data_IF_563645754136
#
_entry.id   IF_563645754136
#
_cell.length_a   1.000
_cell.length_b   1.000
_cell.length_c   1.000
_cell.angle_alpha   90.00
_cell.angle_beta   90.00
_cell.angle_gamma   90.00
#
_symmetry.space_group_name_H-M   'P 1'
#
loop_
_entity.id
_entity.type
_entity.pdbx_description
1 polymer ?
#
# COMPACT_ATOMS: atom_id res chain seq x y z
N UNK A 1 -21.06 -46.96 -25.02
CA UNK A 1 -19.78 -46.56 -23.98
C UNK A 1 -20.61 -47.21 -23.00
N UNK A 2 -18.95 -47.89 -21.80
CA UNK A 2 -19.39 -48.16 -20.60
C UNK A 2 -19.36 -47.01 -19.58
N UNK A 3 -20.37 -46.79 -19.27
CA UNK A 3 -20.33 -45.66 -18.09
C UNK A 3 -19.34 -45.88 -17.10
N UNK A 4 -17.76 -45.56 -17.06
CA UNK A 4 -17.10 -45.58 -16.07
C UNK A 4 -17.71 -44.34 -15.24
N UNK A 5 -17.40 -44.90 -14.03
CA UNK A 5 -17.57 -44.15 -12.49
C UNK A 5 -16.75 -42.54 -12.92
N UNK A 6 -17.00 -41.87 -11.70
CA UNK A 6 -16.01 -40.85 -11.63
C UNK A 6 -14.92 -40.88 -10.61
N UNK A 7 -14.13 -40.14 -10.69
CA UNK A 7 -12.85 -40.75 -9.61
C UNK A 7 -13.52 -40.38 -8.09
N UNK A 8 -12.99 -41.03 -6.82
CA UNK A 8 -12.98 -40.89 -5.85
C UNK A 8 -12.63 -39.49 -5.12
N UNK A 9 -11.87 -38.78 -6.14
CA UNK A 9 -11.82 -37.85 -5.79
C UNK A 9 -12.26 -36.28 -6.16
N UNK A 10 -13.60 -36.55 -7.14
CA UNK A 10 -14.51 -35.69 -7.53
C UNK A 10 -15.97 -36.68 -6.75
N UNK A 11 -15.97 -37.37 -5.77
CA UNK A 11 -16.70 -37.48 -5.11
C UNK A 11 -16.90 -36.87 -3.55
N UNK A 12 -18.05 -36.80 -2.89
CA UNK A 12 -18.09 -36.33 -1.43
C UNK A 12 -17.74 -36.47 -0.71
N UNK A 13 -17.55 -36.01 0.59
CA UNK A 13 -16.84 -36.80 1.96
C UNK A 13 -18.54 -38.27 2.62
N UNK A 14 -19.15 -37.50 2.09
CA UNK A 14 -20.35 -38.37 2.59
C UNK A 14 -20.56 -40.04 2.03
N UNK A 15 -20.73 -39.41 0.61
CA UNK A 15 -20.12 -40.25 -0.72
C UNK A 15 -18.97 -41.47 -0.63
N UNK A 16 -17.90 -40.77 -0.14
CA UNK A 16 -16.98 -41.93 0.21
C UNK A 16 -17.10 -42.90 0.90
N UNK A 17 -17.58 -42.23 2.24
CA UNK A 17 -18.29 -42.74 3.71
C UNK A 17 -19.12 -43.88 3.39
N UNK A 18 -20.18 -43.54 2.63
CA UNK A 18 -20.85 -44.37 2.01
C UNK A 18 -20.77 -45.98 1.35
N UNK A 19 -19.38 -45.59 -0.01
CA UNK A 19 -18.88 -46.30 -0.65
C UNK A 19 -18.43 -47.13 0.79
N UNK A 20 -17.62 -47.02 1.46
CA UNK A 20 -16.61 -47.09 2.24
C UNK A 20 -17.63 -48.59 3.36
N UNK A 21 -18.87 -48.12 3.80
CA UNK A 21 -19.50 -48.57 4.43
C UNK A 21 -19.91 -49.88 3.85
N UNK A 22 -20.44 -50.00 2.38
CA UNK A 22 -20.64 -51.03 1.53
C UNK A 22 -19.55 -52.30 1.15
N UNK A 23 -18.08 -51.42 1.35
CA UNK A 23 -17.23 -52.09 1.01
C UNK A 23 -16.97 -52.93 2.55
N UNK A 24 -16.94 -52.18 3.42
CA UNK A 24 -17.07 -53.43 4.97
C UNK A 24 -17.97 -54.10 5.05
N UNK A 25 -18.94 -54.14 3.94
CA UNK A 25 -20.13 -55.10 4.60
C UNK A 25 -19.51 -56.18 3.06
N UNK A 26 -18.98 -55.89 2.42
CA UNK A 26 -18.34 -57.23 1.49
C UNK A 26 -17.37 -57.31 1.14
N UNK A 27 -16.17 -57.02 2.26
CA UNK A 27 -15.11 -57.18 2.04
C UNK A 27 -14.72 -58.66 3.39
N UNK A 28 -16.08 -59.32 4.12
CA UNK A 28 -15.50 -60.34 4.40
C UNK A 28 -15.63 -61.69 3.42
N UNK A 29 -16.96 -61.36 2.17
CA UNK A 29 -17.07 -62.52 0.59
C UNK A 29 -15.70 -62.19 0.25
N UNK A 30 -15.25 -61.09 -0.28
CA UNK A 30 -13.76 -60.98 -1.02
C UNK A 30 -12.35 -61.50 0.09
N UNK A 31 -12.61 -61.51 0.97
CA UNK A 31 -11.57 -62.29 1.92
C UNK A 31 -11.91 -63.43 2.01
N UNK A 32 -12.70 -64.34 1.38
CA UNK A 32 -13.06 -65.62 1.39
C UNK A 32 -13.50 -66.14 2.41
N UNK A 33 -13.66 -65.01 3.76
CA UNK A 33 -14.33 -65.67 5.24
C UNK A 33 -15.77 -65.99 5.03
N UNK A 34 -16.16 -65.26 4.59
CA UNK A 34 -18.01 -65.35 4.65
C UNK A 34 -18.59 -65.56 2.97
N UNK A 35 -19.55 -66.60 2.96
CA UNK A 35 -20.58 -66.77 1.72
C UNK A 35 -21.67 -65.56 1.55
N UNK A 36 -21.78 -64.89 0.53
CA UNK A 36 -23.02 -64.09 0.05
C UNK A 36 -24.34 -64.30 1.25
N UNK A 37 -24.53 -65.74 1.48
CA UNK A 37 -25.95 -65.99 1.69
C UNK A 37 -25.75 -65.22 3.14
N UNK A 38 -24.69 -66.37 4.34
CA UNK A 38 -24.43 -65.24 5.38
C UNK A 38 -24.61 -64.14 5.74
N UNK A 39 -24.13 -63.17 4.70
CA UNK A 39 -23.75 -61.69 4.65
C UNK A 39 -25.15 -61.38 4.70
N UNK A 40 -26.17 -61.64 3.59
CA UNK A 40 -27.31 -61.33 3.51
C UNK A 40 -27.96 -61.50 4.91
N UNK A 41 -27.71 -62.61 5.46
CA UNK A 41 -28.71 -63.11 6.49
C UNK A 41 -28.72 -62.25 7.81
N UNK A 42 -26.82 -61.85 7.51
CA UNK A 42 -26.81 -60.96 8.77
C UNK A 42 -27.08 -59.54 8.91
N UNK A 43 -27.13 -58.75 7.59
CA UNK A 43 -27.69 -57.57 7.34
C UNK A 43 -28.65 -57.17 7.09
N UNK A 44 -29.55 -58.11 6.85
CA UNK A 44 -30.60 -58.31 5.69
C UNK A 44 -30.82 -57.36 4.56
N UNK A 45 -29.83 -57.26 3.59
CA UNK A 45 -29.27 -57.03 2.55
C UNK A 45 -29.71 -57.79 1.57
N UNK A 46 -30.51 -58.19 0.72
CA UNK A 46 -30.62 -58.81 -0.44
C UNK A 46 -29.65 -59.42 -1.44
N UNK A 47 -29.35 -60.65 -1.32
CA UNK A 47 -28.44 -61.66 -1.96
C UNK A 47 -27.86 -60.68 -3.23
N UNK A 48 -29.16 -60.28 -4.00
CA UNK A 48 -28.82 -59.26 -5.68
C UNK A 48 -28.42 -57.82 -5.67
N UNK A 49 -28.20 -57.43 -4.38
CA UNK A 49 -27.76 -56.16 -4.01
C UNK A 49 -26.00 -56.22 -3.69
N UNK A 50 -25.91 -57.35 -3.14
CA UNK A 50 -24.45 -57.71 -2.33
C UNK A 50 -23.45 -58.44 -3.91
N UNK A 51 -24.37 -59.04 -4.35
CA UNK A 51 -24.26 -59.30 -5.85
C UNK A 51 -23.77 -58.15 -6.68
N UNK A 52 -24.24 -57.08 -7.00
CA UNK A 52 -23.97 -55.84 -7.87
C UNK A 52 -22.60 -55.03 -6.91
N UNK A 53 -22.90 -54.94 -5.71
CA UNK A 53 -21.91 -54.62 -4.72
C UNK A 53 -20.58 -55.19 -5.69
N UNK A 54 -20.45 -56.24 -5.43
CA UNK A 54 -19.11 -57.21 -5.43
C UNK A 54 -18.58 -56.67 -6.90
N UNK A 55 -19.93 -56.53 -8.03
CA UNK A 55 -19.60 -56.82 -9.29
C UNK A 55 -18.67 -55.15 -9.59
N UNK A 56 -19.46 -54.01 -9.04
CA UNK A 56 -19.24 -53.01 -8.94
C UNK A 56 -18.03 -52.53 -8.62
N UNK A 57 -17.47 -53.26 -7.31
CA UNK A 57 -16.31 -53.06 -6.21
C UNK A 57 -15.20 -53.50 -7.78
N UNK A 58 -15.22 -55.27 -8.34
CA UNK A 58 -14.29 -55.90 -8.91
C UNK A 58 -14.02 -55.11 -9.55
N UNK A 59 -15.24 -54.31 -10.89
CA UNK A 59 -14.61 -53.81 -11.83
C UNK A 59 -14.07 -52.16 -11.83
N UNK A 60 -14.51 -51.51 -10.18
CA UNK A 60 -13.94 -50.29 -10.36
C UNK A 60 -13.17 -49.76 -9.29
N UNK A 61 -13.15 -50.57 -8.34
CA UNK A 61 -12.40 -50.57 -7.04
C UNK A 61 -13.59 -49.98 -6.09
N UNK A 62 -13.43 -48.94 -4.92
CA UNK A 62 -14.50 -48.26 -4.07
C UNK A 62 -15.34 -47.37 -4.49
N UNK A 63 -14.91 -46.85 -6.16
CA UNK A 63 -15.99 -45.76 -6.95
C UNK A 63 -17.12 -46.80 -7.18
N UNK A 64 -16.97 -47.77 -8.19
CA UNK A 64 -18.04 -48.84 -8.20
C UNK A 64 -19.03 -49.16 -7.36
N UNK A 65 -18.76 -48.55 -5.88
CA UNK A 65 -20.04 -48.79 -4.60
C UNK A 65 -20.51 -47.23 -4.34
N UNK A 66 -20.58 -46.12 -5.12
CA UNK A 66 -20.69 -45.10 -5.46
C UNK A 66 -21.79 -44.89 -5.68
N UNK A 67 -23.31 -44.66 -5.45
CA UNK A 67 -24.15 -44.63 -6.21
C UNK A 67 -24.46 -43.67 -7.00
N UNK A 68 -24.68 -44.30 -8.70
CA UNK A 68 -24.93 -43.23 -9.87
C UNK A 68 -25.87 -41.87 -9.42
N UNK A 69 -25.84 -40.84 -9.51
CA UNK A 69 -26.54 -40.36 -9.67
C UNK A 69 -27.16 -40.08 -11.23
N UNK A 70 -27.93 -39.22 -11.39
CA UNK A 70 -28.88 -39.14 -12.82
C UNK A 70 -28.45 -38.90 -13.72
N UNK A 71 -28.05 -39.28 -14.84
CA UNK A 71 -27.55 -37.72 -15.76
C UNK A 71 -28.24 -36.97 -16.03
N UNK A 72 -29.48 -36.85 -16.01
CA UNK A 72 -30.42 -35.14 -16.07
C UNK A 72 -30.39 -34.41 -14.95
N UNK A 73 -29.79 -34.60 -13.79
CA UNK A 73 -29.78 -34.09 -12.54
C UNK A 73 -28.81 -32.57 -12.82
N UNK A 74 -29.79 -31.64 -13.05
CA UNK A 74 -29.03 -30.52 -13.21
C UNK A 74 -29.11 -29.73 -14.59
N UNK A 75 -29.88 -30.85 -15.34
CA UNK A 75 -30.07 -30.02 -16.71
C UNK A 75 -31.37 -29.21 -16.14
N UNK A 76 -31.95 -28.39 -17.74
CA UNK A 76 -32.53 -27.72 -17.84
C UNK A 76 -33.33 -27.98 -19.49
N UNK A 77 -34.46 -28.67 -19.47
CA UNK A 77 -34.96 -29.27 -21.02
C UNK A 77 -35.72 -27.90 -21.61
N UNK A 78 -34.75 -27.26 -22.12
CA UNK A 78 -34.98 -25.93 -22.91
C UNK A 78 -34.62 -25.80 -24.32
N UNK A 79 -35.20 -25.37 -25.39
CA UNK A 79 -34.44 -25.19 -26.68
C UNK A 79 -32.93 -24.12 -26.33
N UNK A 80 -31.90 -24.34 -26.65
CA UNK A 80 -30.88 -23.57 -26.64
C UNK A 80 -30.43 -22.87 -26.94
N UNK A 81 -31.41 -21.99 -28.33
CA UNK A 81 -31.79 -20.95 -28.53
C UNK A 81 -32.72 -20.18 -27.34
N UNK A 82 -33.28 -20.36 -26.53
CA UNK A 82 -33.82 -19.82 -25.58
C UNK A 82 -33.22 -19.50 -24.61
N UNK A 83 -32.01 -20.82 -23.93
CA UNK A 83 -31.30 -20.69 -22.85
C UNK A 83 -30.55 -19.13 -23.17
N UNK A 84 -29.80 -19.35 -24.94
CA UNK A 84 -29.06 -18.12 -25.12
C UNK A 84 -29.53 -16.61 -24.70
N UNK A 85 -30.73 -16.66 -25.26
CA UNK A 85 -31.95 -15.68 -24.87
C UNK A 85 -32.13 -14.77 -23.72
N UNK A 86 -32.29 -16.44 -22.91
CA UNK A 86 -32.22 -15.70 -21.66
C UNK A 86 -30.62 -15.41 -20.64
N UNK A 87 -30.10 -15.94 -20.79
CA UNK A 87 -28.38 -15.70 -20.53
C UNK A 87 -28.45 -14.18 -20.51
N UNK A 88 -28.66 -13.78 -22.32
CA UNK A 88 -28.23 -12.31 -22.94
C UNK A 88 -28.59 -11.25 -22.10
N UNK A 89 -30.20 -11.53 -21.93
CA UNK A 89 -31.09 -11.05 -21.30
C UNK A 89 -30.38 -10.34 -19.83
N UNK A 90 -30.18 -11.59 -19.09
CA UNK A 90 -29.48 -11.65 -17.38
C UNK A 90 -28.37 -10.48 -18.06
N UNK A 91 -27.58 -10.82 -18.52
CA UNK A 91 -26.04 -10.38 -18.79
C UNK A 91 -26.01 -8.88 -19.01
N UNK A 92 -27.51 -8.42 -20.09
CA UNK A 92 -27.57 -6.85 -20.30
C UNK A 92 -27.96 -6.03 -19.53
N UNK A 93 -29.26 -6.55 -18.76
CA UNK A 93 -30.28 -5.70 -18.12
C UNK A 93 -29.72 -5.96 -16.41
N UNK A 94 -28.90 -5.40 -15.78
CA UNK A 94 -28.21 -5.65 -14.39
C UNK A 94 -29.21 -5.14 -13.27
N UNK A 95 -29.99 -4.02 -13.36
CA UNK A 95 -31.06 -3.55 -12.26
C UNK A 95 -32.57 -4.38 -12.79
N UNK A 96 -32.33 -5.39 -13.86
CA UNK A 96 -33.99 -6.20 -13.91
C UNK A 96 -33.80 -7.00 -12.75
N UNK A 97 -35.16 -7.56 -12.13
CA UNK A 97 -35.27 -8.83 -11.47
C UNK A 97 -35.49 -9.88 -12.42
N UNK A 98 -35.63 -10.92 -11.73
CA UNK A 98 -35.43 -12.13 -12.64
C UNK A 98 -36.96 -12.60 -13.20
N UNK A 99 -38.31 -11.67 -12.39
CA UNK A 99 -39.44 -11.72 -12.48
C UNK A 99 -39.48 -10.93 -14.03
N UNK A 100 -39.08 -9.73 -14.08
CA UNK A 100 -38.84 -9.08 -15.54
C UNK A 100 -38.44 -9.54 -16.63
N UNK A 101 -36.90 -10.40 -16.47
CA UNK A 101 -36.20 -10.69 -17.55
C UNK A 101 -37.17 -11.78 -17.55
N UNK A 102 -37.88 -12.92 -16.53
CA UNK A 102 -38.85 -13.58 -16.99
C UNK A 102 -40.11 -13.29 -18.11
N UNK A 103 -41.14 -12.11 -17.85
CA UNK A 103 -41.77 -11.43 -18.86
C UNK A 103 -41.39 -11.13 -19.97
N UNK A 104 -40.23 -10.49 -20.17
CA UNK A 104 -39.14 -10.39 -21.49
C UNK A 104 -39.10 -11.68 -22.19
N UNK A 105 -38.68 -12.96 -21.86
CA UNK A 105 -38.37 -13.91 -22.82
C UNK A 105 -39.59 -14.37 -22.78
N UNK A 106 -40.52 -14.62 -22.20
CA UNK A 106 -41.63 -15.18 -22.52
C UNK A 106 -42.72 -14.28 -23.82
N UNK A 107 -42.28 -13.05 -23.83
CA UNK A 107 -42.81 -11.86 -24.86
C UNK A 107 -42.03 -12.22 -26.26
N UNK A 108 -40.40 -12.77 -25.94
CA UNK A 108 -40.31 -13.26 -27.41
C UNK A 108 -40.12 -14.21 -27.79
N UNK A 109 -40.49 -15.04 -26.48
CA UNK A 109 -40.68 -16.89 -27.36
C UNK A 109 -42.50 -16.61 -27.85
N UNK A 110 -43.30 -15.89 -27.20
CA UNK A 110 -44.45 -15.72 -28.11
C UNK A 110 -44.10 -14.97 -29.77
N UNK A 111 -43.31 -14.09 -30.06
CA UNK A 111 -43.36 -13.49 -31.25
C UNK A 111 -42.53 -14.50 -31.78
N UNK A 112 -42.02 -15.19 -31.46
CA UNK A 112 -40.93 -16.57 -32.44
C UNK A 112 -41.34 -17.67 -32.23
N UNK A 113 -42.79 -17.81 -31.52
CA UNK A 113 -43.23 -19.21 -31.77
C UNK A 113 -42.41 -20.29 -30.94
N UNK A 114 -41.73 -19.59 -29.45
CA UNK A 114 -40.83 -21.24 -29.27
C UNK A 114 -41.79 -20.99 -27.74
N UNK A 115 -41.12 -22.62 -27.05
CA UNK A 115 -41.95 -22.74 -25.49
C UNK A 115 -41.47 -22.10 -24.80
N UNK A 116 -42.56 -21.00 -24.17
CA UNK A 116 -42.01 -20.25 -23.17
C UNK A 116 -41.20 -21.02 -21.45
N UNK A 117 -40.64 -20.57 -21.25
CA UNK A 117 -39.74 -21.11 -20.03
C UNK A 117 -40.77 -20.44 -18.73
N UNK A 118 -40.07 -21.48 -17.75
CA UNK A 118 -40.99 -20.98 -16.58
C UNK A 118 -40.10 -20.35 -15.92
N UNK A 119 -40.87 -19.48 -14.60
CA UNK A 119 -39.58 -19.26 -13.83
C UNK A 119 -38.49 -19.76 -13.35
N UNK A 120 -38.83 -20.92 -13.01
CA UNK A 120 -37.75 -21.79 -11.86
C UNK A 120 -36.63 -21.84 -13.03
N UNK A 121 -36.95 -22.28 -14.67
CA UNK A 121 -36.31 -22.51 -15.42
C UNK A 121 -35.01 -21.42 -15.64
N UNK A 122 -35.53 -20.41 -15.84
CA UNK A 122 -34.89 -18.68 -15.45
C UNK A 122 -34.15 -18.55 -14.25
N UNK A 123 -34.65 -18.90 -13.42
CA UNK A 123 -33.65 -18.77 -11.93
C UNK A 123 -32.41 -19.72 -12.11
N UNK A 124 -33.07 -20.89 -12.33
CA UNK A 124 -31.52 -22.33 -12.80
C UNK A 124 -30.59 -21.65 -13.50
N UNK A 125 -31.00 -21.34 -15.16
CA UNK A 125 -30.22 -20.59 -16.02
C UNK A 125 -29.40 -19.27 -15.17
N UNK A 126 -29.99 -18.59 -14.12
CA UNK A 126 -29.67 -17.64 -13.75
C UNK A 126 -28.11 -18.09 -12.91
N UNK A 127 -28.45 -18.97 -12.23
CA UNK A 127 -28.01 -19.80 -10.79
C UNK A 127 -26.76 -20.36 -11.66
N UNK A 128 -26.55 -20.79 -12.67
CA UNK A 128 -26.11 -21.68 -13.57
C UNK A 128 -24.91 -20.59 -14.43
N UNK A 129 -25.62 -19.43 -14.69
CA UNK A 129 -24.16 -18.60 -15.02
C UNK A 129 -22.82 -18.05 -13.89
N UNK A 130 -21.82 -18.21 -14.37
CA UNK A 130 -21.24 -17.61 -12.99
C UNK A 130 -20.97 -16.27 -13.01
N UNK A 131 -20.97 -15.77 -11.58
CA UNK A 131 -20.94 -14.47 -10.73
C UNK A 131 -19.59 -13.96 -11.27
N UNK A 132 -18.43 -14.46 -12.12
CA UNK A 132 -17.29 -13.91 -12.57
C UNK A 132 -18.00 -13.34 -14.43
N UNK A 133 -18.69 -14.05 -15.24
CA UNK A 133 -19.27 -13.37 -16.04
C UNK A 133 -20.44 -12.43 -15.73
N UNK A 134 -21.12 -12.29 -14.87
CA UNK A 134 -21.92 -11.33 -14.26
C UNK A 134 -21.28 -10.19 -13.97
N UNK A 135 -20.06 -10.54 -13.39
CA UNK A 135 -19.41 -9.18 -12.88
C UNK A 135 -18.85 -8.63 -14.02
N UNK A 136 -18.00 -9.46 -14.86
CA UNK A 136 -17.36 -8.85 -15.61
C UNK A 136 -18.83 -7.79 -16.96
N UNK A 137 -19.97 -8.41 -17.35
CA UNK A 137 -21.04 -7.60 -18.06
C UNK A 137 -21.24 -6.49 -17.65
N UNK A 138 -21.63 -6.35 -15.74
CA UNK A 138 -22.39 -5.43 -15.32
C UNK A 138 -21.42 -4.46 -14.79
N UNK A 139 -20.25 -4.45 -14.16
CA UNK A 139 -19.74 -3.69 -14.14
C UNK A 139 -18.05 -3.51 -14.54
N UNK A 140 -18.05 -4.22 -15.58
CA UNK A 140 -16.86 -4.12 -16.57
C UNK A 140 -15.44 -5.00 -16.42
N UNK A 141 -14.46 -5.20 -16.92
CA UNK A 141 -12.82 -5.77 -17.24
C UNK A 141 -12.01 -5.57 -16.02
N UNK A 142 -12.18 -4.10 -15.30
CA UNK A 142 -11.65 -4.17 -13.93
C UNK A 142 -12.24 -4.18 -12.71
N UNK A 143 -13.14 -4.47 -12.98
CA UNK A 143 -14.46 -4.96 -11.89
C UNK A 143 -13.74 -6.64 -11.10
N UNK A 144 -13.91 -6.94 -12.56
CA UNK A 144 -13.78 -8.60 -13.08
C UNK A 144 -11.93 -8.72 -12.55
N UNK A 145 -11.39 -8.41 -12.96
CA UNK A 145 -9.89 -8.33 -12.57
C UNK A 145 -9.41 -8.23 -11.25
N UNK A 146 -9.82 -8.06 -10.74
CA UNK A 146 -9.79 -6.93 -8.89
C UNK A 146 -10.70 -8.46 -7.95
N UNK A 147 -11.62 -9.09 -8.92
CA UNK A 147 -12.29 -10.08 -7.99
C UNK A 147 -12.01 -11.54 -8.27
N UNK A 148 -11.56 -11.75 -9.92
CA UNK A 148 -11.37 -13.19 -10.19
C UNK A 148 -10.03 -13.59 -10.58
N UNK A 149 -9.09 -12.40 -11.26
CA UNK A 149 -7.74 -12.99 -11.62
C UNK A 149 -7.36 -13.63 -10.22
N UNK A 150 -6.74 -14.62 -10.49
CA UNK A 150 -5.45 -14.88 -9.51
C UNK A 150 -4.32 -14.34 -9.52
N UNK A 151 -4.17 -13.41 -8.25
CA UNK A 151 -3.28 -12.60 -7.83
C UNK A 151 -2.08 -13.24 -7.34
N UNK A 152 -0.97 -13.43 -8.34
CA UNK A 152 0.06 -14.54 -7.94
C UNK A 152 1.24 -13.30 -7.22
N UNK A 153 1.09 -13.33 -5.93
CA UNK A 153 1.51 -12.39 -4.45
C UNK A 153 2.89 -12.56 -4.65
N UNK A 154 4.00 -11.96 -5.58
CA UNK A 154 5.10 -11.80 -4.69
C UNK A 154 5.19 -11.49 -3.44
N UNK A 155 5.33 -11.83 -2.42
CA UNK A 155 5.33 -11.73 -0.94
C UNK A 155 6.89 -12.02 -0.51
N UNK A 156 7.62 -10.58 0.27
CA UNK A 156 8.91 -10.42 0.65
C UNK A 156 8.66 -11.78 1.69
N UNK A 157 9.82 -12.15 1.91
CA UNK A 157 9.95 -13.47 2.72
C UNK A 157 10.88 -12.97 3.65
N UNK A 158 11.78 -11.54 3.98
CA UNK A 158 12.43 -11.15 4.79
C UNK A 158 12.55 -9.29 5.02
N UNK A 159 12.78 -8.75 5.91
CA UNK A 159 12.98 -7.44 5.92
C UNK A 159 14.18 -6.89 4.75
N UNK A 160 14.00 -5.66 3.82
CA UNK A 160 14.74 -5.43 3.14
C UNK A 160 14.76 -5.96 1.68
N UNK A 161 14.24 -7.40 1.54
CA UNK A 161 13.85 -7.99 0.07
C UNK A 161 13.45 -7.41 -0.93
N UNK A 162 12.30 -6.76 -0.41
CA UNK A 162 10.69 -5.52 -0.95
C UNK A 162 10.83 -4.32 -0.39
N UNK A 163 11.31 -3.11 -1.21
CA UNK A 163 10.45 -1.69 -0.74
C UNK A 163 9.60 -1.22 -1.65
N UNK A 164 8.40 -0.63 -1.04
CA UNK A 164 7.38 -0.50 -2.37
C UNK A 164 7.46 0.98 -2.63
N UNK A 165 7.34 2.04 -3.20
CA UNK A 165 7.63 3.52 -3.05
C UNK A 165 5.76 3.93 -4.01
N UNK A 166 5.27 4.51 -3.00
CA UNK A 166 3.91 5.17 -3.75
C UNK A 166 3.93 7.15 -2.98
N UNK A 167 3.13 7.48 -3.99
CA UNK A 167 2.47 8.85 -3.45
C UNK A 167 1.19 8.93 -3.20
N UNK A 168 0.82 9.75 -2.16
CA UNK A 168 -0.86 10.47 -2.19
C UNK A 168 -0.54 11.84 -1.84
N UNK A 169 -1.93 12.70 -2.78
CA UNK A 169 -2.25 13.86 -2.12
C UNK A 169 -2.90 13.96 -0.92
N UNK A 170 -2.40 14.27 0.02
CA UNK A 170 -3.24 14.64 1.37
C UNK A 170 -4.55 14.72 1.98
N UNK A 171 -5.33 14.60 2.21
CA UNK A 171 -6.53 14.84 2.52
C UNK A 171 -6.62 15.87 3.55
N UNK A 172 -5.43 16.96 3.75
CA UNK A 172 -5.81 18.11 4.62
C UNK A 172 -5.29 19.34 4.24
N UNK A 173 -5.83 20.25 4.21
CA UNK A 173 -4.84 21.62 4.12
C UNK A 173 -4.21 22.23 5.12
N UNK A 174 -3.21 22.72 4.53
CA UNK A 174 -2.19 22.87 5.54
C UNK A 174 -1.47 24.28 4.95
N UNK A 175 -0.81 25.82 5.49
CA UNK A 175 -0.31 26.50 5.54
C UNK A 175 0.53 26.51 5.17
N UNK A 176 0.79 27.25 3.48
CA UNK A 176 2.06 27.26 2.56
C UNK A 176 3.05 28.37 3.03
N UNK A 177 4.41 28.25 2.41
CA UNK A 177 5.12 29.25 2.62
C UNK A 177 4.44 31.01 2.44
N UNK A 178 3.17 31.14 1.74
CA UNK A 178 2.79 32.37 1.72
C UNK A 178 1.36 32.99 2.45
N UNK A 179 1.22 31.48 3.40
CA UNK A 179 -0.20 31.07 4.95
C UNK A 179 -1.16 31.61 3.53
N UNK A 180 -1.13 30.88 2.73
CA UNK A 180 -2.52 30.02 1.80
C UNK A 180 -2.36 28.23 2.26
N UNK A 181 -3.48 28.27 2.38
CA UNK A 181 -3.96 27.14 2.36
C UNK A 181 -3.63 25.64 1.10
N UNK A 182 -2.87 24.83 1.30
CA UNK A 182 -2.76 24.25 0.20
C UNK A 182 -2.62 22.91 0.58
N UNK A 183 -2.61 21.87 -0.19
CA UNK A 183 -2.91 20.25 0.14
C UNK A 183 -1.41 19.74 -0.15
N UNK A 184 -0.82 18.98 0.82
CA UNK A 184 0.64 18.63 0.18
C UNK A 184 0.59 17.28 -0.16
N UNK A 185 1.81 16.62 -0.69
CA UNK A 185 1.81 15.31 -1.33
C UNK A 185 2.55 14.59 0.06
N UNK A 186 2.33 13.22 0.02
CA UNK A 186 3.32 12.58 0.82
C UNK A 186 3.48 11.21 -0.17
N UNK A 187 5.34 11.16 -0.13
CA UNK A 187 5.83 10.05 -0.61
C UNK A 187 5.93 9.02 0.51
N UNK A 188 5.65 7.58 0.29
CA UNK A 188 6.47 6.79 1.62
C UNK A 188 7.07 5.89 0.73
N UNK A 189 7.66 5.33 1.65
CA UNK A 189 8.87 3.60 1.35
C UNK A 189 8.31 3.24 2.14
N UNK A 190 7.42 1.88 1.86
CA UNK A 190 7.10 0.73 2.91
C UNK A 190 8.21 -0.48 2.64
N UNK A 191 8.77 -1.12 3.65
CA UNK A 191 9.28 -2.45 3.42
C UNK A 191 7.87 -3.40 3.56
N UNK A 192 7.99 -4.06 2.46
CA UNK A 192 6.87 -4.94 2.01
C UNK A 192 6.39 -6.57 2.70
N UNK A 193 7.80 -6.91 3.78
CA UNK A 193 7.50 -7.72 4.37
C UNK A 193 7.23 -7.16 6.27
N UNK A 194 7.63 -6.79 6.60
CA UNK A 194 7.56 -6.06 7.94
C UNK A 194 6.10 -4.83 7.87
N UNK A 195 5.91 -4.54 6.82
CA UNK A 195 4.99 -2.92 6.90
C UNK A 195 5.41 -2.44 7.19
N UNK A 196 6.37 -2.14 7.78
CA UNK A 196 6.91 -0.81 8.57
C UNK A 196 7.21 0.22 7.41
N UNK A 197 7.26 1.35 7.24
CA UNK A 197 7.39 2.86 6.63
C UNK A 197 9.03 2.86 6.95
N UNK A 198 9.84 2.48 5.67
CA UNK A 198 11.33 2.88 5.95
C UNK A 198 11.55 4.60 5.76
N UNK A 199 10.75 5.15 5.00
CA UNK A 199 10.96 6.38 4.97
C UNK A 199 9.77 6.92 4.08
N UNK A 200 9.85 8.54 3.99
CA UNK A 200 8.78 9.53 3.72
C UNK A 200 9.60 10.79 3.08
N UNK A 201 8.18 11.57 2.41
CA UNK A 201 8.56 12.55 2.11
C UNK A 201 7.21 13.47 2.07
N UNK A 202 6.97 14.89 2.71
CA UNK A 202 6.24 15.72 2.74
C UNK A 202 6.80 16.75 1.75
N UNK A 203 5.55 16.68 0.90
CA UNK A 203 5.82 18.49 -0.36
C UNK A 203 4.54 18.89 -0.71
N UNK A 204 4.44 19.87 -0.64
CA UNK A 204 3.18 20.87 -1.39
C UNK A 204 3.41 20.46 -3.34
N UNK A 205 5.10 19.93 -3.82
CA UNK A 205 5.00 19.73 -4.85
C UNK A 205 4.48 18.34 -5.55
N UNK A 206 4.07 18.37 -6.79
CA UNK A 206 3.67 17.24 -7.22
C UNK A 206 4.71 15.90 -7.36
N UNK A 207 4.20 14.80 -7.21
CA UNK A 207 5.26 13.81 -7.17
C UNK A 207 6.45 13.75 -8.78
N UNK A 208 7.50 13.57 -8.14
CA UNK A 208 8.81 13.55 -9.06
C UNK A 208 10.02 12.37 -8.56
N UNK A 209 10.82 12.19 -9.46
CA UNK A 209 11.78 11.61 -9.07
C UNK A 209 12.63 11.95 -7.72
N UNK A 210 12.70 13.43 -8.12
CA UNK A 210 13.62 13.68 -6.53
C UNK A 210 12.82 13.37 -5.19
N UNK A 211 11.71 13.38 -5.43
CA UNK A 211 10.40 13.20 -4.78
C UNK A 211 11.09 11.73 -3.83
N UNK A 212 10.77 10.69 -4.51
CA UNK A 212 11.35 9.48 -4.46
C UNK A 212 12.39 9.26 -3.82
N UNK A 213 13.63 10.20 -4.72
CA UNK A 213 14.99 10.03 -4.25
C UNK A 213 15.19 10.54 -2.61
N UNK A 214 14.74 11.65 -2.58
CA UNK A 214 14.62 12.04 -0.82
C UNK A 214 13.81 11.33 0.25
N UNK A 215 12.79 10.45 0.04
CA UNK A 215 12.50 9.61 0.62
C UNK A 215 13.26 8.57 0.56
N UNK A 216 13.95 7.94 -0.55
CA UNK A 216 15.03 6.64 -0.43
C UNK A 216 16.22 7.32 0.46
N UNK A 217 16.56 8.09 0.47
CA UNK A 217 17.59 8.59 1.25
C UNK A 217 17.60 8.70 2.34
N UNK A 218 16.37 8.78 3.34
CA UNK A 218 15.93 9.08 4.48
C UNK A 218 15.56 7.42 4.64
N UNK A 219 15.37 6.92 3.87
CA UNK A 219 14.63 4.93 3.67
C UNK A 219 15.98 4.42 4.23
N UNK A 220 17.28 4.65 3.16
CA UNK A 220 18.63 4.02 3.37
C UNK A 220 19.29 4.32 4.86
N UNK A 221 19.13 5.36 5.17
CA UNK A 221 20.16 5.88 6.59
C UNK A 221 19.19 6.14 7.02
N UNK A 222 20.20 5.85 8.96
CA UNK A 222 19.97 5.64 9.60
C UNK A 222 19.00 6.93 10.10
N UNK A 223 18.27 7.25 11.19
CA UNK A 223 16.99 8.04 11.47
C UNK A 223 17.73 8.58 13.14
N UNK A 224 17.39 9.63 12.84
CA UNK A 224 18.16 10.73 14.55
C UNK A 224 17.00 9.85 15.27
N UNK A 225 15.94 9.87 15.04
CA UNK A 225 14.75 9.02 16.29
C UNK A 225 15.36 7.41 16.26
N UNK A 226 15.82 6.86 17.48
CA UNK A 226 16.16 5.86 17.78
C UNK A 226 15.10 4.39 17.43
N UNK A 227 13.74 4.88 17.81
CA UNK A 227 12.95 4.01 17.51
C UNK A 227 12.75 3.77 16.49
N UNK A 228 12.71 4.74 15.54
CA UNK A 228 12.85 4.24 14.00
C UNK A 228 13.65 3.17 13.89
N UNK A 229 14.14 2.30 13.83
CA UNK A 229 15.14 1.21 13.48
C UNK A 229 15.29 0.94 11.74
N UNK A 230 14.10 1.54 11.34
CA UNK A 230 13.87 0.60 9.67
C UNK A 230 14.92 1.31 8.83
N UNK A 231 15.90 0.64 8.36
CA UNK A 231 16.64 0.96 7.50
C UNK A 231 17.60 0.29 6.57
N UNK A 232 18.47 0.34 5.64
CA UNK A 232 19.56 -0.29 4.93
C UNK A 232 18.76 -0.09 3.31
N UNK A 233 20.09 -1.00 2.48
CA UNK A 233 20.28 -1.26 1.35
C UNK A 233 18.73 -2.30 0.96
N UNK A 234 17.23 -2.34 -0.08
CA UNK A 234 16.66 -2.97 -0.24
C UNK A 234 17.19 -3.58 -1.53
N UNK A 235 16.89 -5.06 -1.66
CA UNK A 235 17.69 -6.00 -2.82
C UNK A 235 16.14 -4.94 -3.77
N UNK A 236 15.19 -5.24 -4.02
CA UNK A 236 13.96 -4.60 -4.80
C UNK A 236 13.49 -3.52 -4.55
N UNK A 237 13.41 -2.67 -5.31
CA UNK A 237 13.16 -1.17 -5.01
C UNK A 237 11.69 -1.30 -5.95
N UNK A 238 10.48 -1.41 -5.60
CA UNK A 238 9.51 -1.58 -7.08
C UNK A 238 8.55 -0.25 -6.41
N UNK A 239 8.21 0.22 -7.73
CA UNK A 239 7.68 1.67 -8.07
C UNK A 239 6.55 1.38 -9.29
N UNK A 240 6.18 2.71 -9.27
CA UNK A 240 5.10 2.97 -10.38
C UNK A 240 5.89 3.68 -11.83
N UNK A 241 5.38 2.79 -13.02
CA UNK A 241 5.64 3.05 -14.21
C UNK A 241 5.76 4.93 -14.75
N UNK A 242 5.59 5.72 -13.26
CA UNK A 242 5.53 7.35 -13.46
C UNK A 242 7.06 7.64 -14.11
N UNK A 243 6.79 9.06 -15.10
CA UNK A 243 8.14 9.41 -15.54
C UNK A 243 9.19 9.66 -14.21
N UNK A 244 8.64 9.87 -13.13
CA UNK A 244 9.03 9.97 -11.56
C UNK A 244 10.44 9.02 -11.45
N UNK A 245 10.39 7.60 -11.90
CA UNK A 245 10.56 6.63 -11.64
C UNK A 245 12.02 5.96 -12.92
N UNK A 246 11.71 6.59 -14.14
CA UNK A 246 12.81 6.46 -15.10
C UNK A 246 13.68 7.23 -15.69
N UNK A 247 13.39 8.00 -14.53
CA UNK A 247 15.11 9.30 -14.78
C UNK A 247 16.49 8.54 -14.34
N UNK A 248 17.43 8.93 -15.44
CA UNK A 248 18.60 8.28 -14.96
C UNK A 248 19.39 8.09 -14.30
N UNK A 249 19.31 9.27 -13.41
CA UNK A 249 19.44 9.81 -12.01
C UNK A 249 19.04 8.51 -11.11
N UNK A 250 17.80 8.09 -10.63
CA UNK A 250 17.36 7.16 -9.93
C UNK A 250 18.09 5.69 -10.29
N UNK A 251 18.20 5.38 -11.75
CA UNK A 251 18.63 4.15 -12.30
C UNK A 251 20.41 4.38 -11.92
N UNK A 252 20.89 5.10 -11.69
CA UNK A 252 22.29 5.20 -11.67
C UNK A 252 22.79 4.94 -10.36
N UNK A 253 21.78 5.56 -8.98
CA UNK A 253 22.11 5.38 -7.70
C UNK A 253 21.41 3.56 -7.60
N UNK A 254 20.26 3.35 -8.04
CA UNK A 254 20.11 1.99 -7.88
C UNK A 254 21.58 0.85 -8.23
N UNK A 255 21.95 1.18 -9.49
CA UNK A 255 22.93 0.20 -9.75
C UNK A 255 24.20 0.66 -9.14
N UNK A 256 24.63 1.63 -8.52
CA UNK A 256 25.44 2.18 -7.54
C UNK A 256 25.66 1.29 -6.22
N UNK A 257 24.00 1.51 -5.34
CA UNK A 257 23.74 0.74 -4.52
C UNK A 257 23.35 -0.96 -4.64
N UNK A 258 23.27 -1.37 -6.12
CA UNK A 258 22.80 -2.89 -5.96
C UNK A 258 21.51 -3.15 -6.23
N UNK A 259 20.67 -2.04 -6.19
CA UNK A 259 19.18 -2.40 -5.63
C UNK A 259 18.22 -2.54 -7.34
N UNK A 260 17.49 -3.61 -7.05
CA UNK A 260 17.13 -4.30 -8.40
C UNK A 260 15.60 -3.08 -8.75
N UNK A 261 15.69 -2.16 -10.03
CA UNK A 261 14.19 -1.37 -10.20
C UNK A 261 13.28 -2.30 -10.57
N UNK A 262 12.08 -2.40 -10.06
CA UNK A 262 11.12 -2.88 -10.46
C UNK A 262 10.08 -2.01 -11.04
N UNK A 263 9.28 -2.12 -11.97
CA UNK A 263 8.17 -0.72 -11.95
C UNK A 263 6.96 -1.86 -12.31
N UNK A 264 5.88 -1.37 -11.74
CA UNK A 264 4.86 -1.89 -11.94
C UNK A 264 4.37 -2.14 -13.64
N UNK A 265 3.33 -2.73 -13.84
CA UNK A 265 2.99 -2.95 -15.44
C UNK A 265 1.92 -1.78 -15.67
N UNK A 266 2.15 -1.06 -16.36
CA UNK A 266 1.11 0.09 -17.00
C UNK A 266 -0.45 -0.13 -17.30
N UNK A 267 -1.42 0.37 -16.26
CA UNK A 267 -2.70 0.06 -16.65
C UNK A 267 -3.14 -1.28 -15.26
N UNK A 268 -2.15 -1.84 -14.49
CA UNK A 268 -2.43 -3.00 -13.81
C UNK A 268 -1.64 -2.87 -12.69
N UNK A 269 -2.46 -1.92 -11.13
CA UNK A 269 -1.65 -2.06 -9.88
C UNK A 269 -2.26 -3.19 -8.99
N UNK A 270 -0.63 -4.50 -9.41
CA UNK A 270 -1.05 -5.39 -8.81
C UNK A 270 0.13 -5.30 -8.15
N UNK A 271 0.16 -6.01 -6.82
CA UNK A 271 1.34 -5.86 -5.50
C UNK A 271 1.24 -4.26 -5.01
N UNK A 272 0.71 -3.84 -4.75
CA UNK A 272 0.29 -2.35 -3.89
C UNK A 272 -0.55 -1.88 -2.84
N UNK A 273 -1.18 -3.36 -2.67
CA UNK A 273 -2.47 -3.21 -1.67
C UNK A 273 -1.44 -2.90 -0.24
N UNK A 274 -0.37 -3.27 0.21
CA UNK A 274 0.23 -2.72 1.91
C UNK A 274 -0.04 -1.33 1.52
N UNK A 275 0.85 -0.42 0.72
CA UNK A 275 0.73 0.64 1.08
C UNK A 275 -0.47 1.55 0.61
N UNK A 276 -1.52 0.94 -0.44
CA UNK A 276 -2.35 1.80 -0.32
C UNK A 276 -3.31 1.40 1.08
N UNK A 277 -3.28 0.80 1.54
CA UNK A 277 -3.68 0.20 3.22
C UNK A 277 -3.29 1.50 3.89
N UNK A 278 -1.46 1.42 4.21
CA UNK A 278 -1.13 2.59 4.90
C UNK A 278 -1.72 4.17 4.37
N UNK A 279 -1.90 4.60 3.43
CA UNK A 279 -2.36 5.89 2.90
C UNK A 279 -4.51 5.93 4.11
N UNK A 280 -4.46 4.37 3.54
CA UNK A 280 -6.35 4.56 4.34
C UNK A 280 -5.69 4.78 5.61
N UNK A 281 -4.51 4.33 6.25
CA UNK A 281 -4.27 4.50 7.81
C UNK A 281 -3.84 5.82 8.19
N UNK A 282 -3.29 6.55 7.27
CA UNK A 282 -3.08 7.73 7.78
C UNK A 282 -4.34 8.46 7.81
N UNK A 283 -5.43 8.48 6.65
CA UNK A 283 -6.12 9.03 6.66
C UNK A 283 -7.20 9.07 7.83
N UNK A 284 -7.86 8.01 7.95
CA UNK A 284 -8.54 7.80 9.19
C UNK A 284 -8.30 7.98 10.46
N UNK A 285 -6.79 7.40 10.84
CA UNK A 285 -6.16 7.02 12.04
C UNK A 285 -5.09 8.88 12.79
N UNK A 286 -4.97 9.49 11.45
CA UNK A 286 -4.01 10.48 11.79
C UNK A 286 -4.90 11.93 11.04
N UNK A 287 -5.12 11.99 9.93
CA UNK A 287 -5.76 13.79 9.39
C UNK A 287 -6.65 13.67 10.08
N UNK A 288 -7.60 12.76 9.95
CA UNK A 288 -9.06 13.13 10.54
C UNK A 288 -9.07 13.48 12.06
N UNK A 289 -8.21 13.76 13.04
CA UNK A 289 -7.93 14.50 14.30
C UNK A 289 -7.51 15.83 13.71
N UNK A 290 -6.67 15.56 12.43
CA UNK A 290 -5.69 17.25 12.86
C UNK A 290 -6.83 18.40 11.83
N UNK A 291 -6.63 19.51 12.52
CA UNK A 291 -6.82 20.66 11.84
C UNK A 291 -6.89 21.05 9.97
N UNK A 292 -8.12 21.44 9.65
CA UNK A 292 -7.54 21.33 7.57
C UNK A 292 -8.14 20.43 7.37
N UNK A 293 -8.61 19.09 7.98
CA UNK A 293 -8.68 17.54 7.05
C UNK A 293 -10.00 17.96 6.30
N UNK A 294 -10.09 17.83 5.57
CA UNK A 294 -11.02 17.71 4.10
C UNK A 294 -12.20 16.86 4.48
N UNK A 295 -12.38 15.78 5.39
CA UNK A 295 -13.93 15.39 5.86
C UNK A 295 -14.38 16.14 6.81
N UNK A 296 -14.16 16.81 7.40
CA UNK A 296 -14.70 17.46 8.70
C UNK A 296 -14.97 19.18 8.80
N UNK A 297 -14.96 19.54 7.47
CA UNK A 297 -15.40 21.10 7.32
C UNK A 297 -13.73 21.84 7.72
N UNK A 298 -13.71 22.92 7.12
CA UNK A 298 -12.19 23.67 7.38
C UNK A 298 -11.94 23.85 8.42
N UNK A 299 -11.49 23.80 9.53
CA UNK A 299 -11.90 24.34 10.58
C UNK A 299 -10.70 25.92 10.59
N UNK A 300 -10.76 26.49 11.58
CA UNK A 300 -9.76 27.86 11.13
C UNK A 300 -8.29 27.85 11.56
N UNK A 301 -8.01 27.30 12.24
CA UNK A 301 -6.22 26.95 13.09
C UNK A 301 -5.45 25.93 12.20
N UNK A 302 -5.51 26.21 10.82
CA UNK A 302 -4.77 25.03 10.26
C UNK A 302 -3.19 25.28 10.53
N UNK A 303 -2.26 23.83 10.05
CA UNK A 303 -1.01 23.72 10.66
C UNK A 303 -0.20 24.37 9.56
N UNK A 304 0.94 24.31 9.98
CA UNK A 304 1.97 24.58 8.75
C UNK A 304 2.76 23.24 8.25
N UNK A 305 3.21 23.43 6.96
CA UNK A 305 3.72 22.36 6.46
C UNK A 305 4.93 21.08 7.61
N UNK A 306 5.52 21.89 8.53
CA UNK A 306 6.46 21.00 9.50
C UNK A 306 5.85 20.48 10.58
N UNK A 307 4.55 20.93 11.11
CA UNK A 307 3.77 20.63 11.91
C UNK A 307 3.19 19.54 11.51
N UNK A 308 2.68 19.46 10.54
CA UNK A 308 2.55 18.05 9.65
C UNK A 308 3.56 17.25 9.87
N UNK A 309 4.32 17.37 9.10
CA UNK A 309 5.78 16.30 9.25
C UNK A 309 6.31 15.52 10.36
N UNK A 310 5.99 16.59 11.59
CA UNK A 310 6.10 15.82 13.16
C UNK A 310 5.09 15.03 13.15
N UNK A 311 3.91 15.42 13.06
CA UNK A 311 2.39 14.82 12.75
C UNK A 311 2.93 13.25 12.74
N UNK A 312 3.11 13.34 11.43
CA UNK A 312 3.23 11.97 10.65
C UNK A 312 4.57 11.42 11.42
N UNK A 313 5.30 12.12 11.61
CA UNK A 313 6.79 11.23 12.02
C UNK A 313 6.37 10.37 13.65
N UNK A 314 5.54 11.58 14.14
CA UNK A 314 5.12 10.98 15.11
C UNK A 314 4.18 9.37 15.31
N UNK A 315 3.21 9.61 14.30
CA UNK A 315 1.98 8.99 13.98
C UNK A 315 2.84 7.17 13.57
N UNK A 316 3.80 7.55 12.35
CA UNK A 316 4.65 6.56 11.95
C UNK A 316 5.19 5.56 13.16
N UNK A 317 5.99 6.18 13.83
CA UNK A 317 6.89 6.09 15.11
C UNK A 317 6.09 4.97 15.84
N UNK A 318 5.41 5.63 16.58
CA UNK A 318 4.84 5.88 17.96
C UNK A 318 3.32 5.44 17.70
N UNK A 319 2.69 5.21 16.77
CA UNK A 319 1.18 4.57 16.56
C UNK A 319 1.05 3.22 15.19
N UNK A 320 1.63 3.75 14.06
CA UNK A 320 1.74 2.51 13.03
C UNK A 320 2.27 1.39 13.28
N UNK A 321 3.64 1.64 13.98
CA UNK A 321 4.74 0.88 13.69
C UNK A 321 4.64 0.03 15.03
N UNK A 322 4.11 0.18 16.02
CA UNK A 322 3.79 -0.17 16.97
C UNK A 322 2.17 -0.59 17.19
N UNK A 323 1.08 -0.74 16.21
CA UNK A 323 -0.09 -0.77 15.97
C UNK A 323 0.21 -2.78 15.08
N UNK A 324 -0.59 -3.79 15.88
CA UNK A 324 -1.10 -4.77 15.51
C UNK A 324 -2.04 -4.77 13.93
N UNK A 325 -1.21 -5.27 12.45
CA UNK A 325 -1.77 -4.83 11.64
C UNK A 325 -2.97 -6.17 11.36
N UNK A 326 -4.50 -6.00 10.77
CA UNK A 326 -5.25 -6.96 10.47
C UNK A 326 -4.25 -7.94 9.20
N UNK A 327 -3.54 -7.42 8.42
CA UNK A 327 -2.67 -8.22 7.05
C UNK A 327 -1.59 -9.00 7.51
N UNK A 328 -1.00 -8.75 8.88
CA UNK A 328 0.43 -9.65 9.15
C UNK A 328 -0.19 -10.04 10.47
N UNK A 329 -0.82 -10.11 11.15
CA UNK A 329 -1.13 -10.21 13.12
C UNK A 329 -0.50 -9.86 13.79
N UNK A 330 1.17 -9.03 13.45
CA UNK A 330 2.04 -8.73 13.99
C UNK A 330 2.10 -7.28 14.03
N UNK A 331 3.06 -6.27 14.90
CA UNK A 331 3.41 -5.01 14.73
C UNK A 331 4.84 -5.04 13.76
N UNK A 332 4.39 -3.82 12.91
CA UNK A 332 5.66 -3.65 11.47
C UNK A 332 6.94 -3.59 12.67
N UNK A 333 6.86 -3.01 13.62
CA UNK A 333 8.16 -3.03 14.19
C UNK A 333 8.87 -4.29 14.65
N UNK A 334 7.96 -5.28 15.14
CA UNK A 334 8.06 -6.61 15.80
C UNK A 334 8.84 -7.38 14.45
N UNK A 335 8.11 -7.44 13.14
CA UNK A 335 8.16 -8.09 12.35
C UNK A 335 9.88 -7.47 11.70
N UNK A 336 9.50 -5.97 11.64
CA UNK A 336 11.41 -5.79 11.24
C UNK A 336 12.62 -6.17 11.70
N UNK A 337 11.99 -6.34 13.17
CA UNK A 337 13.42 -6.52 14.16
C UNK A 337 12.87 -8.47 14.22
N UNK A 338 12.55 -9.02 13.84
CA UNK A 338 12.30 -10.28 13.42
C UNK A 338 13.94 -10.92 13.34
N UNK A 339 13.95 -12.40 13.92
CA UNK A 339 15.13 -13.33 14.04
C UNK A 339 16.47 -13.12 13.84
N UNK A 340 16.57 -11.07 14.17
CA UNK A 340 18.18 -10.69 14.26
C UNK A 340 18.62 -10.19 12.87
N UNK A 341 17.70 -10.40 12.27
CA UNK A 341 17.82 -9.43 10.60
C UNK A 341 18.88 -7.86 11.10
N UNK A 342 20.15 -8.15 9.96
CA UNK A 342 20.55 -6.90 9.88
C UNK A 342 20.47 -6.37 9.14
N UNK A 343 20.32 -4.75 8.61
CA UNK A 343 20.35 -4.50 7.84
C UNK A 343 21.80 -4.41 6.94
N UNK A 344 21.78 -4.20 5.16
CA UNK A 344 22.68 -4.15 4.54
C UNK A 344 22.96 -2.65 4.69
N UNK A 345 23.68 -2.16 5.04
CA UNK A 345 24.12 -0.43 4.89
C UNK A 345 25.34 -0.12 4.09
N UNK A 346 24.91 1.50 3.18
CA UNK A 346 25.98 1.63 2.29
C UNK A 346 27.33 1.95 3.31
N UNK A 347 28.15 1.59 2.54
CA UNK A 347 29.51 2.07 3.13
C UNK A 347 29.76 3.72 4.02
N UNK A 348 29.15 4.61 3.14
CA UNK A 348 28.93 6.11 3.59
C UNK A 348 27.60 6.54 3.71
N UNK A 349 27.70 7.44 4.33
CA UNK A 349 26.85 8.84 3.63
C UNK A 349 26.79 9.18 2.15
N UNK A 350 28.01 9.52 2.20
CA UNK A 350 28.47 10.30 1.14
C UNK A 350 27.76 9.05 -0.48
N UNK A 351 28.11 7.62 -0.23
CA UNK A 351 27.24 7.09 -1.27
C UNK A 351 26.28 7.17 -1.25
N UNK A 352 25.46 8.13 -0.98
CA UNK A 352 23.52 8.32 -0.98
C UNK A 352 23.76 9.81 -1.68
N UNK A 353 24.75 10.35 -1.87
CA UNK A 353 24.64 12.07 -2.13
C UNK A 353 24.02 12.18 -3.35
N UNK A 354 24.35 11.54 -4.49
CA UNK A 354 23.61 11.38 -5.74
C UNK A 354 21.83 11.33 -5.14
N UNK A 355 21.21 10.52 -4.44
CA UNK A 355 19.88 11.13 -3.96
C UNK A 355 19.53 12.19 -3.74
N UNK A 356 20.59 13.10 -3.39
CA UNK A 356 19.82 14.79 -2.85
C UNK A 356 19.92 15.65 -3.99
N UNK A 357 19.65 17.03 -3.88
CA UNK A 357 19.09 18.00 -4.93
C UNK A 357 20.55 18.95 -5.31
N UNK A 358 20.89 18.40 -6.48
CA UNK A 358 22.22 19.13 -7.28
C UNK A 358 21.79 20.21 -7.40
N UNK A 359 22.51 22.02 -7.12
CA UNK A 359 22.35 22.86 -7.59
C UNK A 359 22.93 23.17 -9.21
N UNK A 360 22.41 23.12 -10.31
CA UNK A 360 22.86 23.12 -11.50
C UNK A 360 24.23 24.60 -12.13
N UNK A 361 23.79 25.39 -11.24
CA UNK A 361 24.33 26.26 -11.13
C UNK A 361 25.38 26.33 -10.29
N UNK A 362 27.11 26.17 -10.78
CA UNK A 362 28.29 26.24 -9.62
C UNK A 362 28.15 27.47 -9.11
N UNK A 363 28.87 27.51 -7.36
CA UNK A 363 28.92 28.39 -6.47
C UNK A 363 30.16 28.67 -6.62
N UNK A 364 30.64 29.82 -5.95
CA UNK A 364 32.43 30.76 -6.25
C UNK A 364 32.17 30.27 -4.37
N UNK A 365 33.43 29.74 -4.49
CA UNK A 365 33.82 29.67 -2.79
C UNK A 365 35.14 31.04 -2.43
N UNK A 366 33.72 31.95 -1.35
CA UNK A 366 34.86 33.16 -1.08
C UNK A 366 35.79 33.01 -0.11
N UNK A 367 36.14 34.01 0.14
CA UNK A 367 37.36 33.79 1.35
C UNK A 367 36.68 33.43 2.88
N UNK A 368 35.25 33.87 3.24
CA UNK A 368 34.12 33.81 4.20
C UNK A 368 33.51 32.62 4.37
N UNK A 369 33.87 31.68 2.73
CA UNK A 369 33.09 30.17 2.70
C UNK A 369 31.81 30.45 0.86
N UNK A 370 30.56 29.59 1.52
CA UNK A 370 30.44 29.18 0.12
C UNK A 370 28.85 30.25 0.51
N UNK A 371 28.20 31.01 -0.62
CA UNK A 371 27.54 31.65 -0.39
C UNK A 371 25.74 30.83 -1.12
N UNK A 372 24.67 30.30 -0.26
CA UNK A 372 23.51 29.55 -0.82
C UNK A 372 22.42 30.03 -0.02
N UNK A 373 20.85 30.28 -0.82
CA UNK A 373 19.93 30.14 -0.09
C UNK A 373 20.06 31.31 0.75
N UNK A 374 20.72 32.59 0.79
CA UNK A 374 21.59 33.87 2.13
C UNK A 374 22.05 32.85 3.07
N UNK A 375 22.35 31.82 2.86
CA UNK A 375 23.19 31.02 4.35
C UNK A 375 24.52 31.04 3.55
N UNK A 376 25.35 31.04 4.64
CA UNK A 376 26.79 30.60 4.55
C UNK A 376 27.41 29.98 5.05
N UNK A 377 28.06 29.20 4.22
CA UNK A 377 28.70 27.55 4.48
C UNK A 377 30.43 27.40 4.40
N UNK A 378 30.73 27.17 5.91
CA UNK A 378 32.24 27.00 5.48
C UNK A 378 32.50 25.61 5.74
N UNK A 379 33.55 25.05 5.83
CA UNK A 379 34.63 24.11 6.07
C UNK A 379 36.05 24.32 6.43
N UNK A 380 36.77 24.05 6.81
CA UNK A 380 38.50 24.53 6.45
C UNK A 380 38.86 23.84 5.28
N UNK A 381 38.43 22.84 4.73
CA UNK A 381 39.07 22.55 3.18
C UNK A 381 38.66 23.18 2.14
N UNK A 382 37.80 24.50 2.03
CA UNK A 382 37.85 25.39 1.19
C UNK A 382 38.56 26.51 1.42
N UNK A 383 39.76 26.85 2.44
CA UNK A 383 40.58 27.87 2.19
C UNK A 383 41.63 27.59 0.73
N UNK A 384 41.70 26.31 0.54
CA UNK A 384 42.42 26.06 -0.88
C UNK A 384 41.73 25.81 -2.16
N UNK A 385 40.97 26.28 -1.74
CA UNK A 385 39.78 26.71 -3.01
C UNK A 385 38.99 28.16 -3.29
N UNK A 386 39.51 28.96 -2.52
CA UNK A 386 38.85 30.43 -2.35
C UNK A 386 38.86 30.57 -4.24
N UNK A 387 37.96 31.61 -4.55
CA UNK A 387 38.01 31.93 -6.00
C UNK A 387 37.62 30.82 -6.90
N UNK A 388 37.72 29.39 -6.78
CA UNK A 388 37.12 28.14 -7.98
C UNK A 388 35.47 28.10 -7.44
N UNK A 389 34.77 27.29 -8.41
CA UNK A 389 33.74 27.34 -8.83
C UNK A 389 33.49 26.00 -8.43
N UNK A 390 32.78 25.45 -7.43
CA UNK A 390 32.07 24.18 -6.81
C UNK A 390 30.69 23.69 -7.28
N UNK A 391 30.13 22.57 -7.04
CA UNK A 391 28.85 21.97 -7.52
C UNK A 391 28.40 22.10 -5.89
N UNK A 392 26.78 22.17 -5.69
CA UNK A 392 26.40 22.02 -4.30
C UNK A 392 25.23 20.82 -4.50
N UNK A 393 25.50 20.20 -3.56
CA UNK A 393 24.26 19.31 -3.23
C UNK A 393 23.91 18.95 -2.04
N UNK A 394 22.87 18.89 -1.73
CA UNK A 394 21.72 19.53 -0.57
C UNK A 394 20.30 18.87 -0.51
N UNK A 395 20.26 18.26 0.81
CA UNK A 395 18.66 17.91 1.29
C UNK A 395 17.87 18.89 1.48
N UNK A 396 16.60 19.34 1.03
CA UNK A 396 15.52 20.38 1.02
C UNK A 396 15.40 20.20 2.77
N UNK A 397 15.23 19.34 3.11
CA UNK A 397 14.70 19.08 4.59
C UNK A 397 15.67 19.69 5.65
N UNK A 398 17.04 19.59 5.23
CA UNK A 398 18.21 20.15 5.62
C UNK A 398 19.08 20.99 5.61
N UNK A 399 19.01 22.07 5.58
CA UNK A 399 19.95 23.00 5.05
C UNK A 399 21.19 23.35 5.91
N UNK A 400 21.29 23.12 6.96
CA UNK A 400 22.80 23.42 8.52
C UNK A 400 23.94 22.65 7.62
N UNK A 401 23.93 21.86 6.98
CA UNK A 401 24.93 21.45 6.12
C UNK A 401 24.73 21.18 4.17
N UNK A 402 25.85 21.23 3.65
CA UNK A 402 25.57 21.11 2.21
C UNK A 402 26.84 20.12 1.95
N UNK A 403 26.62 19.31 0.50
CA UNK A 403 27.80 18.40 0.06
C UNK A 403 28.49 19.46 -0.84
N UNK A 404 29.57 19.80 -0.70
CA UNK A 404 30.68 20.29 -1.85
C UNK A 404 31.08 19.41 -2.56
N UNK A 405 31.27 19.90 -4.05
CA UNK A 405 31.90 18.95 -5.55
C UNK A 405 33.02 19.68 -6.21
N UNK A 406 34.12 19.24 -6.22
CA UNK A 406 35.11 20.44 -7.33
C UNK A 406 35.55 19.50 -8.27
N UNK A 407 35.32 19.92 -9.56
CA UNK A 407 35.35 19.03 -10.98
C UNK A 407 35.05 17.37 -11.04
N UNK A 408 33.67 17.08 -9.93
CA UNK A 408 32.89 16.20 -9.97
C UNK A 408 33.29 15.31 -8.90
N UNK A 409 34.57 15.62 -8.03
CA UNK A 409 34.53 15.26 -7.07
C UNK A 409 34.56 15.05 -5.50
N UNK A 410 33.99 14.73 -4.93
CA UNK A 410 33.68 15.20 -3.19
C UNK A 410 34.96 16.05 -2.77
N UNK A 411 34.74 17.43 -2.41
CA UNK A 411 35.43 17.94 -1.65
C UNK A 411 35.30 18.04 0.03
N UNK A 412 33.93 18.40 0.45
CA UNK A 412 34.02 18.31 1.76
C UNK A 412 32.55 18.42 2.06
N UNK A 413 32.05 18.40 3.74
CA UNK A 413 30.54 18.87 3.73
C UNK A 413 30.92 19.99 4.88
N UNK A 414 30.16 20.88 4.05
CA UNK A 414 30.39 22.68 4.36
C UNK A 414 29.25 22.67 5.57
N UNK A 415 28.99 23.06 6.37
CA UNK A 415 28.20 23.95 7.66
C UNK A 415 28.08 25.29 7.72
N UNK A 416 26.21 25.59 8.05
CA UNK A 416 25.97 26.70 8.14
C UNK A 416 26.22 27.33 9.78
N UNK A 417 27.24 27.91 10.46
CA UNK A 417 27.32 27.68 11.78
C UNK A 417 26.34 28.28 12.45
N UNK A 418 25.44 29.44 11.89
CA UNK A 418 24.50 29.94 12.25
C UNK A 418 23.30 29.34 12.91
N UNK A 419 23.19 28.11 12.25
CA UNK A 419 22.15 26.97 12.08
C UNK A 419 22.61 25.39 12.72
N UNK A 420 23.47 25.31 13.23
CA UNK A 420 24.68 24.22 12.93
C UNK A 420 24.06 23.11 13.91
N UNK A 421 22.69 23.40 14.89
CA UNK A 421 22.57 23.00 15.86
C UNK A 421 21.23 22.54 15.58
N UNK A 422 20.16 23.49 14.98
CA UNK A 422 18.55 22.58 14.18
C UNK A 422 18.83 22.68 12.58
N UNK A 423 18.00 21.50 12.66
CA UNK A 423 17.44 20.89 11.22
C UNK A 423 16.38 21.96 10.61
N UNK A 424 16.94 23.12 9.64
CA UNK A 424 16.30 23.93 8.98
C UNK A 424 15.79 23.55 7.82
N UNK A 425 14.49 23.86 7.23
CA UNK A 425 14.67 23.26 5.48
C UNK A 425 14.20 24.44 5.23
N UNK A 426 14.44 24.92 3.70
CA UNK A 426 14.47 25.45 2.72
C UNK A 426 13.55 26.11 2.62
N UNK A 427 12.30 25.39 2.57
CA UNK A 427 10.92 26.13 2.58
C UNK A 427 10.46 27.43 3.85
N UNK A 428 11.43 27.03 5.01
CA UNK A 428 10.93 27.88 5.95
C UNK A 428 11.73 29.18 6.07
N UNK A 429 13.55 28.92 5.16
CA UNK A 429 14.47 30.07 4.64
C UNK A 429 13.68 30.82 3.77
N UNK A 430 13.19 30.28 2.99
CA UNK A 430 12.08 31.45 2.33
C UNK A 430 10.81 32.00 2.56
N UNK A 431 10.52 31.08 3.24
CA UNK A 431 9.00 32.10 3.64
C UNK A 431 9.23 33.02 4.47
N UNK A 432 10.67 33.27 5.80
CA UNK A 432 11.29 34.02 6.51
C UNK A 432 11.51 35.04 5.77
N UNK A 433 12.78 35.40 4.62
CA UNK A 433 12.84 35.99 3.56
C UNK A 433 11.54 36.77 3.05
N UNK A 434 11.02 36.25 2.53
CA UNK A 434 9.24 36.66 2.05
C UNK A 434 8.82 37.69 3.33
N UNK A 435 8.78 36.99 4.07
CA UNK A 435 8.16 38.18 5.11
C UNK A 435 8.90 39.30 5.53
N UNK A 436 9.95 39.47 6.02
CA UNK A 436 11.41 40.31 5.49
C UNK A 436 11.36 40.88 4.65
N UNK A 437 10.93 40.50 3.32
CA UNK A 437 10.79 41.55 2.47
C UNK A 437 9.56 42.66 2.38
N UNK A 438 8.53 41.66 3.01
CA UNK A 438 7.32 42.38 2.86
C UNK A 438 7.51 43.46 3.87
N UNK A 439 8.53 43.31 4.89
CA UNK A 439 8.49 44.33 6.12
C UNK A 439 9.09 45.36 6.07
N UNK A 440 10.41 45.04 5.22
CA UNK A 440 10.88 46.07 4.70
C UNK A 440 10.79 47.14 3.38
N UNK A 441 9.47 46.27 2.69
CA UNK A 441 8.59 47.43 2.06
C UNK A 441 7.85 48.65 2.62
N UNK A 442 7.52 47.81 3.73
CA UNK A 442 6.77 48.94 4.82
C UNK A 442 7.28 49.74 5.55
N UNK A 443 8.60 49.60 6.45
CA UNK A 443 9.62 50.60 7.02
C UNK A 443 10.65 50.56 6.16
N UNK A 444 11.23 52.01 6.49
CA UNK A 444 12.78 52.16 5.90
C UNK A 444 13.42 52.48 7.31
N UNK A 445 13.81 50.70 7.80
CA UNK A 445 15.06 51.01 8.43
C UNK A 445 15.57 49.35 9.03
N UNK A 446 16.51 48.83 9.20
CA UNK A 446 16.66 47.61 9.38
C UNK A 446 17.83 47.33 10.64
N UNK A 447 17.11 46.81 11.60
CA UNK A 447 18.22 46.60 13.10
C UNK A 447 18.62 44.79 13.34
N UNK A 448 17.64 43.93 13.03
CA UNK A 448 18.01 42.84 12.89
C UNK A 448 18.21 41.58 11.46
N UNK A 449 19.25 40.20 11.60
CA UNK A 449 18.74 39.99 10.19
C UNK A 449 18.24 38.11 10.08
N UNK A 450 17.98 37.96 8.98
CA UNK A 450 17.16 36.75 8.81
C UNK A 450 17.09 35.77 9.27
N UNK A 451 18.22 35.07 9.80
CA UNK A 451 18.88 34.39 10.42
C UNK A 451 18.66 34.22 12.49
N UNK A 452 19.00 35.75 12.57
CA UNK A 452 18.01 35.61 14.11
C UNK A 452 16.69 35.90 14.01
N UNK A 453 16.10 36.14 12.86
CA UNK A 453 14.57 35.39 13.45
C UNK A 453 14.24 34.37 13.14
N UNK A 454 14.78 33.42 12.32
CA UNK A 454 15.04 32.25 12.59
C UNK A 454 15.11 31.05 13.76
N UNK A 455 16.61 31.73 13.78
CA UNK A 455 17.06 30.93 15.42
C UNK A 455 16.12 31.57 16.77
N UNK A 456 15.63 32.88 16.84
CA UNK A 456 14.65 33.18 17.86
C UNK A 456 12.91 32.60 17.86
N UNK A 457 12.94 32.18 16.43
CA UNK A 457 11.46 31.44 16.27
C UNK A 457 11.63 30.10 17.08
N UNK A 458 12.59 29.33 16.90
CA UNK A 458 12.87 28.14 17.27
C UNK A 458 13.31 27.87 19.07
N UNK A 459 14.16 28.62 19.30
CA UNK A 459 14.02 29.10 20.67
C UNK A 459 12.75 29.60 21.32
N UNK A 460 11.77 30.25 21.15
CA UNK A 460 10.31 30.29 21.98
C UNK A 460 9.96 29.12 21.58
N UNK A 461 10.07 28.31 20.86
CA UNK A 461 9.08 27.44 20.70
C UNK A 461 9.49 25.77 21.44
N UNK A 462 10.63 26.03 21.79
CA UNK A 462 11.50 25.42 22.89
C UNK A 462 11.38 25.63 24.26
N UNK A 463 11.01 27.05 24.48
CA UNK A 463 10.49 27.82 25.92
C UNK A 463 9.37 27.62 26.02
N UNK A 464 7.98 27.78 25.18
CA UNK A 464 6.66 27.45 25.16
C UNK A 464 6.66 26.27 25.71
N UNK A 465 7.41 25.22 25.88
CA UNK A 465 7.17 23.67 26.27
C UNK A 465 7.31 23.62 27.89
N UNK A 466 8.07 24.55 28.48
CA UNK A 466 8.61 24.78 30.12
C UNK A 466 7.78 25.51 30.93
N UNK A 467 6.20 26.20 30.83
CA UNK A 467 5.93 26.36 31.69
C UNK A 467 4.49 26.25 31.52
N UNK A 468 3.56 25.84 32.73
CA UNK A 468 2.42 25.69 32.83
C UNK A 468 1.73 27.24 33.07
N UNK A 469 1.05 27.83 32.32
CA UNK A 469 0.42 29.31 32.84
C UNK A 469 -0.69 29.14 34.17
N UNK A 470 -0.74 29.20 35.28
CA UNK A 470 -1.78 29.18 36.20
C UNK A 470 -3.15 29.51 35.43
N UNK A 471 -3.95 28.57 35.10
CA UNK A 471 -5.47 28.67 35.40
C UNK A 471 -5.78 29.61 36.36
N UNK A 472 -6.41 30.89 35.82
CA UNK A 472 -7.03 31.65 36.86
C UNK A 472 -8.56 31.21 36.85
N UNK A 473 -8.45 30.63 37.97
CA UNK A 473 -10.04 30.58 38.36
C UNK A 473 -10.83 31.54 38.50
N UNK A 474 -12.38 31.04 37.74
CA UNK A 474 -13.41 32.24 37.76
C UNK A 474 -14.31 31.80 39.14
N UNK A 475 -13.80 31.75 40.16
CA UNK A 475 -14.90 32.25 41.63
C UNK A 475 -15.01 33.21 42.20
N UNK A 476 -16.45 33.90 41.46
CA UNK A 476 -16.93 34.91 42.38
C UNK A 476 -16.85 34.43 43.96
N UNK A 477 -16.44 35.16 44.78
CA UNK A 477 -16.72 35.30 46.06
C UNK A 477 -17.39 36.37 46.55
N UNK A 478 -18.81 36.48 46.91
CA UNK A 478 -19.67 37.01 47.59
C UNK A 478 -19.34 37.56 49.08
N UNK A 479 -18.80 38.95 49.23
CA UNK A 479 -18.50 39.34 50.19
C UNK A 479 -19.73 39.89 50.75
N UNK A 480 -19.88 39.04 52.20
CA UNK A 480 -21.23 39.46 52.87
C UNK A 480 -20.43 40.38 54.23
N UNK A 481 -21.07 41.65 54.12
CA UNK A 481 -20.45 42.33 55.79
C UNK A 481 -19.52 43.76 54.94
#
# INVERSE_FOLDING_TARGET
>A
MQNVPPPLTGSSEEQRQTAMAKYQIIAPYLQSEKTLTSIADETGIAKRTLHYWVQGYDQFGLKGLIRKTRSDSGSVQLDPEVIKAIERLILKYRRNSLTSIHRMICGQCQEKGWQQPSYYQVDKISKSLSDSLKVLAHQGQKAYENQFDLIHRREASYPNEIWQADHTLLDILVLNEKRKPERPWLTVILDEFSCAVAGYYVTFQAPSAIQTALALHQAIWRKQNKDWSICGIPEQFYTDHGSDFTSNHLEQVAIDLKINLVFSAIGKPRGRGKIERFFLSINQLLLQDLPGYLGNGIQAKLLTLNKLEEKVGEFIVYNYHQRIHSTTKKEPILMWNADGFLPNMPESLESLDLLLLHVAKARKVHSDGIHFQALRFIDPNLAAYVGESVVIRYDPRDLAEIRVFYENRYLCTAICPEIAGYTVNLKEIVSARNQRRRMLKGELKPKTTVIEDIVQSKQTVEEDAGNPVPLKSNLKRYFNE
#
